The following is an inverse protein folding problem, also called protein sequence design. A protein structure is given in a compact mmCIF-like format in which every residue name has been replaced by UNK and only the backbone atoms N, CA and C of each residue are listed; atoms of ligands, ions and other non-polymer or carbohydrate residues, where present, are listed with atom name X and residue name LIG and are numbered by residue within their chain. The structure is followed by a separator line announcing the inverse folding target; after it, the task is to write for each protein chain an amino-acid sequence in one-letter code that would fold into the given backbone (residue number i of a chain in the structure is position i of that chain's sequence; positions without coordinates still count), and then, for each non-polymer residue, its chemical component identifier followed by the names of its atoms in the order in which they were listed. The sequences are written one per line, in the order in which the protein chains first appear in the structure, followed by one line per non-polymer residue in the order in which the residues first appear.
data_IF_820807156063
#
_entry.id   IF_820807156063
#
_cell.length_a   1.000
_cell.length_b   1.000
_cell.length_c   1.000
_cell.angle_alpha   90.00
_cell.angle_beta   90.00
_cell.angle_gamma   90.00
#
_symmetry.space_group_name_H-M   'P 1'
#
loop_
_entity.id
_entity.type
_entity.pdbx_description
1 polymer ?
#
# COMPACT_ATOMS: atom_id res chain seq x y z
N UNK A 1 -16.60 -1.11 -10.17
CA UNK A 1 -14.81 -0.67 -9.79
C UNK A 1 -14.37 -0.41 -8.57
N UNK A 2 -13.71 -1.21 -7.75
CA UNK A 2 -13.46 -0.81 -6.94
C UNK A 2 -11.69 0.18 -6.56
N UNK A 3 -11.76 1.40 -5.83
CA UNK A 3 -10.80 1.90 -5.86
C UNK A 3 -10.05 1.79 -4.31
N UNK A 4 -8.73 1.64 -4.05
CA UNK A 4 -8.37 1.65 -3.05
C UNK A 4 -7.62 2.77 -2.54
N UNK A 5 -7.97 3.43 -1.31
CA UNK A 5 -7.57 4.61 -0.81
C UNK A 5 -7.06 4.76 0.30
N UNK A 6 -5.84 5.65 0.52
CA UNK A 6 -5.18 5.75 1.70
C UNK A 6 -5.93 6.70 2.36
N UNK A 7 -6.06 6.12 3.87
CA UNK A 7 -6.64 7.32 5.05
C UNK A 7 -5.83 7.80 5.79
N UNK A 8 -4.99 7.60 5.69
CA UNK A 8 -3.42 8.03 6.00
C UNK A 8 -2.78 9.36 4.77
N UNK A 9 -3.46 9.97 4.09
CA UNK A 9 -3.17 10.50 2.84
C UNK A 9 -3.04 11.77 3.44
N UNK A 10 -1.91 12.76 3.34
CA UNK A 10 -1.44 14.02 3.58
C UNK A 10 -1.34 14.94 2.50
N UNK A 11 -1.02 14.40 1.12
CA UNK A 11 -0.88 15.06 0.11
C UNK A 11 -1.45 13.77 -1.50
N UNK A 12 -0.22 14.45 -2.35
CA UNK A 12 -0.38 12.99 -3.40
C UNK A 12 0.54 12.16 -3.34
N UNK A 13 1.08 12.27 -2.27
CA UNK A 13 1.97 10.94 -1.66
C UNK A 13 1.08 9.70 -1.84
N UNK A 14 -0.06 9.31 -1.96
CA UNK A 14 -0.79 8.36 -1.84
C UNK A 14 -1.89 7.97 -2.48
N UNK A 15 -1.68 8.00 -3.77
CA UNK A 15 -2.78 8.60 -4.91
C UNK A 15 -3.59 7.22 -4.94
N UNK A 16 -4.90 7.35 -5.03
CA UNK A 16 -5.86 5.60 -5.01
C UNK A 16 -4.94 4.63 -6.18
N UNK A 17 -5.98 3.60 -5.95
CA UNK A 17 -5.10 2.80 -7.20
C UNK A 17 -6.72 1.94 -7.17
N UNK A 18 -6.76 1.72 -8.55
CA UNK A 18 -7.60 0.74 -9.23
C UNK A 18 -7.52 -1.14 -8.64
N UNK A 19 -8.24 -1.38 -7.77
CA UNK A 19 -8.29 -3.02 -7.28
C UNK A 19 -7.77 -3.40 -8.19
N UNK A 20 -8.50 -3.92 -9.97
CA UNK A 20 -7.80 -4.54 -10.83
C UNK A 20 -6.18 -4.56 -11.54
N UNK A 21 -5.90 -3.46 -11.13
CA UNK A 21 -4.26 -3.39 -11.25
C UNK A 21 -3.25 -3.86 -10.28
N UNK A 22 -4.11 -4.67 -9.22
CA UNK A 22 -3.14 -5.07 -8.04
C UNK A 22 -3.26 -6.46 -7.97
N UNK A 23 -2.15 -7.16 -8.02
CA UNK A 23 -2.22 -8.90 -7.76
C UNK A 23 -1.87 -8.99 -6.54
N UNK A 24 -0.96 -8.18 -6.01
CA UNK A 24 0.38 -8.66 -4.63
C UNK A 24 0.19 -6.62 -4.29
N UNK A 25 0.26 -6.94 -2.60
CA UNK A 25 0.99 -5.80 -2.02
C UNK A 25 2.03 -6.58 -1.34
N UNK A 26 3.26 -5.60 -1.23
CA UNK A 26 4.10 -6.08 -0.36
C UNK A 26 4.70 -4.92 1.08
N UNK A 27 5.26 -5.74 2.04
CA UNK A 27 5.34 -4.41 2.81
C UNK A 27 6.48 -3.78 2.81
N UNK A 28 7.18 -3.25 2.85
CA UNK A 28 8.81 -2.50 2.84
C UNK A 28 9.20 -2.86 4.29
N UNK A 29 10.66 -3.70 4.43
CA UNK A 29 11.34 -3.43 5.60
C UNK A 29 11.61 -2.00 5.93
N UNK A 30 11.83 -1.91 7.36
CA UNK A 30 12.71 -0.91 8.23
C UNK A 30 13.45 -0.23 7.29
N UNK A 31 13.20 1.02 7.05
CA UNK A 31 14.73 1.61 6.01
C UNK A 31 15.50 2.37 7.37
N UNK A 32 16.97 2.02 7.29
CA UNK A 32 17.87 2.27 8.27
C UNK A 32 18.14 3.75 8.18
N UNK A 33 18.66 4.17 7.03
CA UNK A 33 18.71 5.46 6.65
C UNK A 33 17.00 6.66 6.85
N UNK A 34 16.21 6.01 6.89
CA UNK A 34 15.16 6.76 7.61
C UNK A 34 13.95 6.34 8.46
N UNK A 35 14.13 5.70 9.34
CA UNK A 35 13.62 4.99 10.08
C UNK A 35 11.57 5.57 10.56
N UNK A 36 11.50 6.75 10.07
CA UNK A 36 9.92 6.96 9.69
C UNK A 36 9.27 6.71 9.05
N UNK A 37 10.39 6.09 7.60
CA UNK A 37 9.73 5.80 6.42
C UNK A 37 9.21 4.71 6.46
N UNK A 38 7.99 4.18 6.16
CA UNK A 38 7.24 3.04 6.33
C UNK A 38 6.14 2.95 4.68
N UNK A 39 6.67 1.93 3.80
CA UNK A 39 5.81 2.48 2.20
C UNK A 39 5.36 0.57 2.39
N UNK A 40 4.26 0.54 1.40
CA UNK A 40 3.11 -0.73 0.65
C UNK A 40 3.01 -0.08 -0.72
N UNK A 41 3.98 -1.38 -1.18
CA UNK A 41 4.14 -1.66 -2.22
C UNK A 41 3.12 -2.68 -2.65
N UNK A 42 2.35 -1.62 -4.48
CA UNK A 42 1.14 -2.52 -4.86
C UNK A 42 1.86 -3.28 -6.24
N UNK A 43 1.46 -4.11 -6.29
CA UNK A 43 2.15 -5.12 -7.67
C UNK A 43 1.50 -5.70 -8.56
N UNK A 44 1.19 -5.43 -9.79
CA UNK A 44 0.45 -5.64 -10.67
C UNK A 44 0.76 -7.42 -11.36
N UNK A 45 -0.10 -8.00 -12.36
CA UNK A 45 -0.02 -8.79 -12.47
C UNK A 45 1.31 -9.95 -13.20
N UNK A 46 2.04 -8.61 -13.36
CA UNK A 46 3.54 -8.44 -14.61
C UNK A 46 4.52 -8.97 -13.76
N UNK A 47 4.62 -8.60 -12.39
CA UNK A 47 5.42 -8.12 -11.34
C UNK A 47 6.20 -7.32 -10.86
N UNK A 48 5.46 -6.38 -11.66
CA UNK A 48 6.18 -4.89 -11.79
C UNK A 48 5.04 -3.18 -10.56
N UNK A 49 6.02 -2.75 -9.90
CA UNK A 49 5.28 -1.65 -8.98
C UNK A 49 3.83 -1.18 -9.71
N UNK A 50 2.99 -0.93 -9.30
CA UNK A 50 1.61 -0.03 -9.86
C UNK A 50 2.10 1.02 -9.27
N UNK A 51 1.75 1.13 -7.76
CA UNK A 51 1.92 2.38 -6.99
C UNK A 51 2.69 1.62 -5.61
N UNK A 52 3.00 3.07 -5.13
CA UNK A 52 3.64 2.49 -3.21
C UNK A 52 3.04 4.06 -3.11
N UNK A 53 2.80 3.27 -1.79
CA UNK A 53 2.06 4.47 -0.43
C UNK A 53 3.16 4.62 0.74
N UNK A 54 3.00 5.84 1.13
CA UNK A 54 4.42 6.72 1.92
C UNK A 54 3.46 6.72 3.36
N UNK A 55 4.23 6.18 4.41
CA UNK A 55 4.00 6.37 5.31
C UNK A 55 5.24 6.95 6.75
N UNK A 56 4.46 7.84 7.83
CA UNK A 56 5.47 8.23 8.73
C UNK A 56 5.21 7.51 9.69
N UNK A 57 4.80 6.13 10.02
CA UNK A 57 4.67 5.10 11.05
C UNK A 57 4.40 3.80 10.52
N UNK A 58 4.37 2.95 11.20
CA UNK A 58 3.98 1.63 11.13
C UNK A 58 2.60 1.62 11.10
N UNK A 59 2.12 1.97 12.48
CA UNK A 59 0.70 2.10 12.78
C UNK A 59 -0.31 2.46 11.51
N UNK A 60 0.22 3.78 10.66
CA UNK A 60 -0.75 3.96 9.78
C UNK A 60 -0.68 3.38 8.22
N UNK A 61 0.32 2.32 8.06
CA UNK A 61 0.76 1.54 6.91
C UNK A 61 0.06 0.97 7.31
N UNK A 62 -0.08 -0.13 8.74
CA UNK A 62 -0.88 -1.14 9.23
C UNK A 62 -2.10 -0.64 8.64
N UNK A 63 -3.09 -0.37 9.28
CA UNK A 63 -4.33 0.48 9.25
C UNK A 63 -4.68 0.58 8.07
N UNK A 64 -4.23 1.22 6.92
CA UNK A 64 -4.53 1.38 5.73
C UNK A 64 -4.22 0.26 4.97
N UNK A 65 -3.10 -1.09 5.36
CA UNK A 65 -3.18 -2.48 5.02
C UNK A 65 -4.17 -2.90 5.16
N UNK A 66 -4.84 -3.11 6.61
CA UNK A 66 -6.00 -3.55 7.00
C UNK A 66 -7.57 -3.03 6.34
N UNK A 67 -7.47 -1.99 5.66
CA UNK A 67 -8.71 -2.00 5.71
C UNK A 67 -8.37 -2.14 3.70
N UNK A 68 -7.74 -1.80 3.18
CA UNK A 68 -6.92 -2.48 2.11
C UNK A 68 -7.84 -4.11 1.96
N UNK A 69 -7.39 -5.09 2.77
CA UNK A 69 -7.48 -6.49 2.88
C UNK A 69 -8.68 -6.65 3.06
N UNK A 70 -9.98 -5.33 3.97
CA UNK A 70 -10.85 -5.72 4.26
C UNK A 70 -12.06 -5.21 3.13
N UNK A 71 -11.14 -4.48 2.33
CA UNK A 71 -12.05 -4.20 1.12
C UNK A 71 -11.98 -4.99 -0.06
N UNK A 72 -10.63 -5.56 -0.08
CA UNK A 72 -10.14 -6.55 -1.30
C UNK A 72 -9.56 -7.93 -0.62
N UNK A 73 -10.25 -8.82 -0.01
CA UNK A 73 -9.75 -10.17 0.75
C UNK A 73 -8.87 -11.29 0.30
N UNK A 74 -9.20 -10.79 -1.29
CA UNK A 74 -8.31 -12.03 -2.44
C UNK A 74 -7.06 -10.96 -2.72
N UNK A 75 -6.65 -10.48 -2.33
CA UNK A 75 -5.36 -9.57 -2.58
C UNK A 75 -4.07 -10.51 -1.68
N UNK A 76 -3.18 -11.09 -2.13
CA UNK A 76 -2.26 -11.83 -1.14
C UNK A 76 -1.04 -10.34 -0.89
N UNK A 77 -0.67 -10.97 0.45
CA UNK A 77 0.17 -10.18 1.21
C UNK A 77 1.61 -10.82 1.36
N UNK A 78 2.58 -10.26 0.76
CA UNK A 78 4.13 -10.88 1.43
C UNK A 78 5.39 -9.64 1.34
#
# INVERSE_FOLDING_TARGET
MCVLKSKSRTGLDNLTIEESMVAEIRLSPPFPKNPKLWLLYFFGRDGRIVRTWYYDSQAKRKKDLDLVLAQCSHLNVA
#
